data_IF_114132815303
#
_entry.id   IF_114132815303
#
_cell.length_a   1.000
_cell.length_b   1.000
_cell.length_c   1.000
_cell.angle_alpha   90.00
_cell.angle_beta   90.00
_cell.angle_gamma   90.00
#
_symmetry.space_group_name_H-M   'P 1'
#
loop_
_entity.id
_entity.type
_entity.pdbx_description
1 polymer ?
#
# COMPACT_ATOMS: atom_id res chain seq x y z
N UNK A 1 7.41 4.68 -20.36
CA UNK A 1 8.17 4.38 -19.12
C UNK A 1 8.17 3.47 -18.62
N UNK A 2 9.73 2.41 -18.71
CA UNK A 2 10.02 1.18 -18.26
C UNK A 2 10.50 0.98 -16.62
N UNK A 3 9.65 1.44 -15.66
CA UNK A 3 10.03 1.27 -14.32
C UNK A 3 9.03 0.53 -13.74
N UNK A 4 9.53 0.19 -12.45
CA UNK A 4 8.87 0.09 -11.01
C UNK A 4 8.19 1.17 -10.85
N UNK A 5 6.75 1.08 -10.06
CA UNK A 5 6.30 2.36 -9.24
C UNK A 5 5.84 1.21 -8.19
N UNK A 6 6.64 1.91 -6.76
CA UNK A 6 6.33 1.45 -5.84
C UNK A 6 4.95 1.91 -5.17
N UNK A 7 3.86 1.39 -4.66
CA UNK A 7 2.64 2.00 -4.37
C UNK A 7 2.83 2.22 -3.08
N UNK A 8 3.33 1.83 -2.11
CA UNK A 8 3.30 1.38 -0.35
C UNK A 8 4.93 1.56 0.28
N UNK A 9 5.12 2.71 0.63
CA UNK A 9 6.31 3.09 1.36
C UNK A 9 5.98 4.24 2.11
N UNK A 10 6.67 4.13 3.45
CA UNK A 10 6.49 5.04 4.43
C UNK A 10 7.91 5.97 4.07
N UNK A 11 7.90 6.66 3.19
CA UNK A 11 8.97 7.60 3.17
C UNK A 11 9.08 9.18 3.06
N UNK A 12 7.97 9.49 3.80
CA UNK A 12 7.60 10.94 4.33
C UNK A 12 8.16 11.26 5.44
N UNK A 13 8.97 11.54 5.71
CA UNK A 13 9.87 11.67 7.66
C UNK A 13 9.34 12.45 8.41
N UNK A 14 9.16 11.59 9.61
CA UNK A 14 8.38 12.30 11.09
C UNK A 14 7.17 11.77 10.90
N UNK A 15 6.68 11.49 10.24
CA UNK A 15 4.89 11.06 9.77
C UNK A 15 4.53 9.88 10.63
N UNK A 16 5.05 8.79 10.34
CA UNK A 16 4.71 7.22 11.37
C UNK A 16 5.94 6.78 11.44
N UNK A 17 6.24 5.52 11.48
CA UNK A 17 6.51 4.42 11.90
C UNK A 17 7.95 4.11 10.30
N UNK A 18 8.11 4.97 9.89
CA UNK A 18 9.14 4.58 8.99
C UNK A 18 9.88 5.64 8.47
N UNK A 19 10.51 6.78 7.41
CA UNK A 19 11.68 7.27 7.56
C UNK A 19 11.50 8.59 9.08
N UNK A 20 12.55 8.75 9.64
CA UNK A 20 12.91 9.38 10.53
C UNK A 20 13.31 10.69 9.97
N UNK A 21 13.79 11.06 9.15
CA UNK A 21 13.92 12.62 8.75
C UNK A 21 14.79 12.48 7.39
N UNK A 22 15.08 13.60 6.72
CA UNK A 22 14.91 13.80 5.23
C UNK A 22 16.52 12.87 5.12
N UNK A 23 17.07 12.62 5.43
CA UNK A 23 18.25 12.17 5.29
C UNK A 23 18.49 10.52 5.21
N UNK A 24 17.52 9.91 5.57
CA UNK A 24 16.56 8.99 5.77
C UNK A 24 16.13 8.43 4.13
N UNK A 25 14.94 9.75 4.48
CA UNK A 25 14.07 9.71 2.90
C UNK A 25 14.96 9.67 1.44
N UNK A 26 15.82 10.38 1.78
CA UNK A 26 17.06 10.64 0.43
C UNK A 26 17.47 9.19 0.52
N UNK A 27 18.61 8.50 1.38
CA UNK A 27 18.83 6.88 0.98
C UNK A 27 17.21 6.04 0.45
N UNK A 28 15.98 6.14 1.18
CA UNK A 28 15.80 5.39 0.59
C UNK A 28 15.36 5.76 -1.35
N UNK A 29 15.05 7.17 -1.31
CA UNK A 29 15.17 7.36 -2.77
C UNK A 29 15.89 6.63 -3.50
N UNK A 30 17.05 7.26 -3.25
CA UNK A 30 18.50 6.82 -4.04
C UNK A 30 18.37 5.23 -4.03
N UNK A 31 17.82 4.70 -3.46
CA UNK A 31 18.08 2.88 -3.30
C UNK A 31 16.97 2.63 -4.11
N UNK A 32 15.81 3.13 -3.84
CA UNK A 32 14.89 2.85 -5.19
C UNK A 32 14.76 3.21 -6.29
N UNK A 33 15.53 4.30 -6.47
CA UNK A 33 15.72 4.45 -7.96
C UNK A 33 17.20 3.72 -8.59
N UNK A 34 18.35 3.37 -7.66
CA UNK A 34 19.15 2.28 -8.35
C UNK A 34 18.24 1.01 -8.41
N UNK A 35 17.71 0.53 -7.65
CA UNK A 35 16.57 -0.82 -7.79
C UNK A 35 15.31 -0.81 -9.44
N UNK A 36 15.64 0.41 -10.08
CA UNK A 36 14.46 0.40 -11.24
C UNK A 36 13.32 1.03 -10.89
N UNK A 37 12.71 1.75 -9.80
CA UNK A 37 12.18 2.54 -9.18
C UNK A 37 12.15 3.68 -9.93
N UNK A 38 10.75 4.27 -10.98
CA UNK A 38 10.72 5.16 -11.47
C UNK A 38 9.61 6.19 -11.01
N UNK A 39 8.78 5.57 -10.43
CA UNK A 39 7.33 6.20 -9.41
C UNK A 39 7.41 5.81 -8.07
N UNK A 40 6.92 6.24 -6.47
CA UNK A 40 6.89 6.30 -5.80
C UNK A 40 5.82 7.02 -5.19
N UNK A 41 4.46 6.34 -4.47
CA UNK A 41 3.59 7.35 -4.11
C UNK A 41 3.92 6.84 -2.06
N UNK A 42 4.11 7.88 -2.13
CA UNK A 42 4.19 8.09 -0.41
C UNK A 42 3.22 7.69 0.60
N UNK A 43 2.70 6.53 1.22
CA UNK A 43 1.39 6.01 1.98
C UNK A 43 2.29 6.09 3.79
N UNK A 44 1.80 7.06 3.83
CA UNK A 44 2.19 6.91 5.65
C UNK A 44 0.38 6.85 6.05
N UNK A 45 0.61 6.47 7.84
CA UNK A 45 -0.12 5.74 7.91
C UNK A 45 -1.41 6.78 7.95
N UNK A 46 -2.54 6.04 7.73
CA UNK A 46 -3.70 7.12 8.44
C UNK A 46 -3.91 7.19 9.86
N UNK A 47 -3.83 8.91 10.26
CA UNK A 47 -4.46 8.66 11.16
C UNK A 47 -6.37 9.03 11.61
N UNK A 48 -6.71 8.58 12.68
CA UNK A 48 -8.24 8.99 12.87
C UNK A 48 -8.34 10.82 13.39
N UNK A 49 -7.09 11.15 13.75
CA UNK A 49 -7.36 12.70 13.73
C UNK A 49 -7.15 13.21 12.61
N UNK A 50 -7.25 12.85 11.15
CA UNK A 50 -7.05 13.59 10.19
C UNK A 50 -5.54 13.67 9.23
N UNK A 51 -5.36 14.08 8.12
CA UNK A 51 -4.35 14.35 7.72
C UNK A 51 -3.33 15.62 8.50
N UNK A 52 -1.71 14.81 8.52
CA UNK A 52 -0.94 15.78 9.23
C UNK A 52 -1.20 17.22 8.11
N UNK A 53 -1.12 18.34 9.23
CA UNK A 53 -1.01 19.61 8.17
C UNK A 53 -0.24 19.98 7.44
N UNK A 54 1.14 19.61 7.69
CA UNK A 54 2.73 19.61 6.52
C UNK A 54 2.37 18.24 5.77
N UNK A 55 1.55 17.41 5.57
CA UNK A 55 1.41 16.42 4.59
C UNK A 55 2.05 16.33 3.29
N UNK A 56 1.20 17.78 2.70
CA UNK A 56 1.29 18.16 1.30
C UNK A 56 2.71 19.11 1.28
N UNK A 57 3.12 19.60 1.99
CA UNK A 57 4.09 20.17 2.53
C UNK A 57 5.39 18.94 2.05
N UNK A 58 5.64 18.18 2.64
CA UNK A 58 6.24 17.12 2.92
C UNK A 58 6.36 15.89 1.64
N UNK A 59 5.24 16.00 1.00
CA UNK A 59 4.97 15.18 0.01
C UNK A 59 5.56 16.03 -1.21
N UNK A 60 5.50 17.46 -1.53
CA UNK A 60 6.49 18.36 -2.56
C UNK A 60 7.62 18.44 -2.67
N UNK A 61 8.06 18.55 -1.38
CA UNK A 61 9.93 18.66 -0.82
C UNK A 61 10.06 16.86 -1.38
N UNK A 62 9.33 16.36 -1.02
CA UNK A 62 9.65 14.77 -1.49
C UNK A 62 9.97 14.55 -3.07
N UNK A 63 8.78 15.43 -3.70
CA UNK A 63 9.25 15.26 -5.37
C UNK A 63 10.39 15.98 -5.98
N UNK A 64 10.87 17.13 -4.95
CA UNK A 64 12.00 17.85 -5.39
C UNK A 64 13.17 17.08 -5.30
N UNK A 65 13.18 16.73 -4.13
CA UNK A 65 14.37 15.57 -3.59
C UNK A 65 14.42 14.32 -4.55
N UNK A 66 13.52 13.39 -5.16
CA UNK A 66 13.00 12.51 -6.20
C UNK A 66 14.13 12.91 -7.41
N UNK A 67 13.22 14.54 -7.86
CA UNK A 67 14.06 15.35 -9.21
C UNK A 67 15.14 15.75 -8.82
N UNK A 68 16.25 15.93 -8.23
CA UNK A 68 17.30 15.93 -7.73
C UNK A 68 18.47 14.72 -8.02
N UNK A 69 17.66 13.26 -7.92
CA UNK A 69 18.18 12.24 -8.40
C UNK A 69 18.45 11.82 -9.95
N UNK A 70 16.76 12.19 -10.11
CA UNK A 70 16.70 11.93 -11.71
C UNK A 70 15.38 12.61 -12.15
N UNK A 71 15.30 13.61 -13.27
CA UNK A 71 14.03 14.16 -14.28
C UNK A 71 13.01 13.05 -14.01
N UNK A 72 13.53 11.71 -14.55
CA UNK A 72 12.63 10.96 -14.58
C UNK A 72 11.91 10.08 -13.68
N UNK A 73 12.54 10.33 -12.15
CA UNK A 73 11.74 10.20 -11.06
C UNK A 73 10.71 10.93 -10.46
N UNK A 74 9.69 9.95 -10.38
CA UNK A 74 8.33 11.00 -9.86
C UNK A 74 7.98 10.22 -8.55
N UNK A 75 7.46 11.20 -7.83
CA UNK A 75 6.22 10.58 -6.69
C UNK A 75 5.18 11.13 -6.46
N UNK A 76 4.23 10.56 -6.25
CA UNK A 76 2.88 10.70 -5.55
C UNK A 76 2.70 10.76 -3.77
N UNK A 77 1.27 10.67 -3.56
CA UNK A 77 1.01 11.00 -2.21
C UNK A 77 -0.46 9.79 -2.17
N UNK A 78 -0.46 9.71 -1.21
CA UNK A 78 -1.16 8.09 -0.74
C UNK A 78 -1.65 8.26 0.59
N UNK A 79 -2.28 7.01 1.38
CA UNK A 79 -2.31 6.65 2.51
C UNK A 79 -2.59 5.37 2.82
N UNK A 80 -1.80 4.44 3.60
CA UNK A 80 -1.90 3.18 4.23
C UNK A 80 -3.22 3.51 5.00
N UNK A 81 -4.04 3.08 4.44
CA UNK A 81 -5.58 3.34 5.61
C UNK A 81 -6.30 2.15 6.24
N UNK A 82 -5.91 2.18 7.96
CA UNK A 82 -6.19 0.92 8.38
C UNK A 82 -8.15 1.50 8.42
N UNK A 83 -8.32 -0.09 8.21
CA UNK A 83 -10.00 0.10 7.53
C UNK A 83 -11.09 0.04 8.95
N UNK A 84 -12.07 1.13 9.06
CA UNK A 84 -13.09 1.74 9.59
C UNK A 84 -14.02 1.49 9.32
N UNK A 85 -15.49 1.36 9.88
CA UNK A 85 -16.49 1.35 9.63
C UNK A 85 -16.88 3.13 8.66
N UNK A 86 -16.12 4.30 9.26
CA UNK A 86 -16.10 5.55 8.46
C UNK A 86 -15.70 5.28 7.57
N UNK A 87 -14.55 5.05 6.81
CA UNK A 87 -13.33 5.34 5.93
C UNK A 87 -14.00 5.60 4.42
N UNK A 88 -14.89 5.14 3.71
CA UNK A 88 -15.73 5.48 2.63
C UNK A 88 -16.30 7.29 2.94
N UNK A 89 -16.63 7.35 4.26
CA UNK A 89 -17.27 9.07 4.53
C UNK A 89 -16.22 9.82 4.61
N UNK A 90 -15.08 9.13 4.87
CA UNK A 90 -13.60 10.12 5.27
C UNK A 90 -13.22 10.28 4.08
N UNK A 91 -13.28 9.62 3.17
CA UNK A 91 -12.39 9.92 1.61
C UNK A 91 -12.96 10.60 0.66
N UNK A 92 -14.99 10.39 0.87
CA UNK A 92 -15.67 11.26 0.28
C UNK A 92 -15.11 13.07 0.69
N UNK A 93 -14.44 13.01 2.03
CA UNK A 93 -14.78 14.41 2.64
C UNK A 93 -13.21 14.59 2.78
N UNK A 94 -12.46 14.54 1.90
CA UNK A 94 -11.18 13.84 1.96
C UNK A 94 -10.15 14.11 2.88
N UNK A 95 -10.66 13.15 4.16
CA UNK A 95 -10.18 13.32 5.83
C UNK A 95 -9.00 12.06 5.55
N UNK A 96 -9.28 11.41 4.67
CA UNK A 96 -7.82 10.23 4.28
C UNK A 96 -8.08 10.40 2.58
N UNK A 97 -7.06 10.24 2.05
CA UNK A 97 -6.17 10.17 0.51
C UNK A 97 -6.52 8.63 -0.01
N UNK A 98 -6.77 8.66 -1.14
CA UNK A 98 -6.45 7.49 -2.49
C UNK A 98 -4.85 7.29 -2.75
N UNK A 99 -4.87 6.78 -3.36
CA UNK A 99 -3.16 6.68 -4.31
C UNK A 99 -3.29 7.66 -5.28
N UNK A 100 -3.06 8.85 -5.23
CA UNK A 100 -2.66 10.10 -5.77
C UNK A 100 -3.79 10.29 -6.62
N UNK A 101 -4.72 10.60 -5.45
CA UNK A 101 -6.43 11.14 -6.39
C UNK A 101 -7.01 10.32 -6.96
N UNK A 102 -6.84 9.00 -6.53
CA UNK A 102 -7.06 8.00 -8.47
C UNK A 102 -8.27 7.47 -7.41
N UNK A 103 -9.16 6.12 -7.90
CA UNK A 103 -10.24 5.49 -7.06
C UNK A 103 -8.85 4.63 -6.01
N UNK A 104 -8.27 3.85 -6.14
CA UNK A 104 -7.06 3.20 -5.47
C UNK A 104 -6.83 3.77 -4.31
N UNK A 105 -7.52 2.19 -3.27
CA UNK A 105 -7.21 3.02 -1.52
C UNK A 105 -6.45 1.75 -1.22
N UNK A 106 -5.07 2.15 -0.61
CA UNK A 106 -4.42 1.08 0.12
C UNK A 106 -5.40 1.07 1.23
N UNK A 107 -5.38 -0.35 1.85
CA UNK A 107 -5.93 -0.29 3.27
C UNK A 107 -5.87 -1.79 3.14
N UNK A 108 -5.32 -1.40 5.11
CA UNK A 108 -5.64 -2.28 5.90
C UNK A 108 -6.45 -3.28 7.04
N UNK A 109 -6.08 -4.15 7.34
CA UNK A 109 -7.15 -4.67 8.25
C UNK A 109 -6.25 -5.03 9.46
N UNK A 110 -6.64 -5.96 10.69
CA UNK A 110 -5.85 -6.74 11.79
C UNK A 110 -5.47 -7.85 11.46
N UNK A 111 -4.21 -7.92 11.37
CA UNK A 111 -3.86 -9.68 11.07
C UNK A 111 -5.09 -10.77 11.28
N UNK A 112 -5.82 -10.84 12.54
CA UNK A 112 -6.97 -11.94 12.93
C UNK A 112 -8.29 -11.53 12.27
N UNK A 113 -8.60 -10.34 11.05
CA UNK A 113 -9.71 -9.99 10.75
C UNK A 113 -10.22 -11.51 10.04
N UNK A 114 -11.45 -11.33 10.49
CA UNK A 114 -12.43 -12.63 9.64
C UNK A 114 -12.75 -12.21 8.43
N UNK A 115 -12.96 -13.13 7.77
CA UNK A 115 -12.83 -13.35 5.89
C UNK A 115 -13.87 -12.04 5.90
N UNK A 116 -15.01 -12.88 7.06
CA UNK A 116 -16.44 -12.22 6.72
C UNK A 116 -16.35 -10.57 6.20
N UNK A 117 -15.37 -10.31 7.77
CA UNK A 117 -15.36 -9.10 7.86
C UNK A 117 -14.87 -8.25 6.95
N UNK A 118 -13.66 -8.69 6.84
CA UNK A 118 -12.69 -8.35 5.28
C UNK A 118 -13.88 -8.33 3.74
N UNK A 119 -14.25 -9.11 3.84
CA UNK A 119 -15.26 -9.12 2.51
C UNK A 119 -16.14 -8.27 2.70
N UNK A 120 -17.07 -7.95 3.81
CA UNK A 120 -17.82 -6.91 3.69
C UNK A 120 -17.34 -5.43 3.36
N UNK A 121 -16.44 -5.41 3.97
CA UNK A 121 -15.25 -4.03 3.73
C UNK A 121 -14.61 -3.84 2.52
N UNK A 122 -14.37 -4.58 1.80
CA UNK A 122 -14.43 -4.52 0.34
C UNK A 122 -15.49 -4.54 -0.52
N UNK A 123 -16.75 -5.41 -0.53
CA UNK A 123 -18.12 -5.14 -0.38
C UNK A 123 -18.36 -3.22 -0.45
N UNK A 124 -18.12 -2.90 0.87
CA UNK A 124 -18.63 -1.24 1.31
C UNK A 124 -18.02 -0.65 0.13
N UNK A 125 -16.59 -0.92 0.05
CA UNK A 125 -15.48 0.21 -1.05
C UNK A 125 -15.31 0.16 -1.55
N UNK A 126 -15.93 -1.43 -2.89
CA UNK A 126 -16.82 -1.20 -4.32
C UNK A 126 -17.90 -0.80 -4.81
N UNK A 127 -18.70 -0.64 -3.87
CA UNK A 127 -19.80 -0.44 -3.92
C UNK A 127 -19.83 1.37 -4.08
N UNK A 128 -19.27 2.08 -3.04
CA UNK A 128 -18.66 3.33 -3.23
C UNK A 128 -18.06 3.96 -4.29
N UNK A 129 -17.27 2.84 -5.22
CA UNK A 129 -16.79 2.82 -6.53
C UNK A 129 -15.45 3.04 -6.33
N UNK A 130 -14.75 2.77 -5.09
CA UNK A 130 -13.48 2.86 -4.98
C UNK A 130 -12.66 1.12 -5.07
N UNK A 131 -11.31 1.16 -5.25
CA UNK A 131 -10.89 -0.13 -6.28
C UNK A 131 -10.21 0.02 -4.49
N UNK A 132 -10.25 -1.38 -3.62
CA UNK A 132 -8.92 -1.27 -2.41
C UNK A 132 -8.19 -2.03 -3.48
N UNK A 133 -6.97 -1.73 -2.51
CA UNK A 133 -6.05 -2.65 -2.37
C UNK A 133 -5.20 -3.05 -1.22
N UNK A 134 -5.31 -3.98 -1.12
CA UNK A 134 -5.49 -4.99 0.28
C UNK A 134 -3.68 -4.74 0.44
N UNK A 135 -3.37 -4.19 1.39
CA UNK A 135 -1.91 -3.92 1.92
C UNK A 135 -1.49 -5.42 2.34
N UNK A 136 -0.15 -5.95 2.29
CA UNK A 136 0.48 -6.98 2.91
C UNK A 136 -0.59 -8.38 3.42
N UNK A 137 -1.47 -8.60 2.22
CA UNK A 137 -2.06 -9.24 1.75
C UNK A 137 -1.23 -10.49 2.66
N UNK A 138 -0.73 -10.90 2.69
CA UNK A 138 0.34 -12.30 3.23
C UNK A 138 -0.08 -12.30 4.82
N UNK A 139 0.08 -11.10 5.41
CA UNK A 139 -0.47 -10.72 6.97
C UNK A 139 -1.76 -11.47 7.47
N UNK A 140 -2.82 -11.53 6.37
CA UNK A 140 -4.26 -11.88 7.27
C UNK A 140 -4.31 -13.38 7.28
N UNK A 141 -4.19 -14.22 7.98
CA UNK A 141 -4.82 -15.50 8.28
C UNK A 141 -5.62 -16.43 7.60
N UNK A 142 -6.88 -15.18 7.56
CA UNK A 142 -8.12 -15.95 6.81
C UNK A 142 -8.25 -15.92 5.43
N UNK A 143 -6.68 -15.78 4.88
CA UNK A 143 -6.78 -15.93 3.57
C UNK A 143 -5.71 -17.20 3.43
N UNK A 144 -5.53 -17.79 4.56
CA UNK A 144 -4.13 -19.28 4.09
C UNK A 144 -4.97 -20.31 3.52
N UNK A 145 -6.71 -20.34 3.79
CA UNK A 145 -7.09 -21.54 2.88
C UNK A 145 -8.44 -21.16 2.74
N UNK A 146 -8.98 -21.91 1.65
CA UNK A 146 -10.35 -21.81 0.90
C UNK A 146 -9.99 -20.49 -0.42
N UNK A 147 -10.83 -20.01 -1.10
CA UNK A 147 -10.61 -19.26 -2.12
C UNK A 147 -10.90 -17.98 -1.75
N UNK A 148 -10.76 -17.65 -0.59
CA UNK A 148 -11.15 -16.36 -0.60
C UNK A 148 -10.62 -15.08 -0.99
N UNK A 149 -9.24 -15.38 -1.35
CA UNK A 149 -8.26 -14.67 -2.12
C UNK A 149 -9.05 -14.83 -3.35
N UNK A 150 -9.29 -15.47 -3.99
CA UNK A 150 -9.89 -15.25 -5.58
C UNK A 150 -11.82 -14.43 -5.34
N UNK A 151 -11.86 -15.23 -4.02
CA UNK A 151 -13.76 -13.98 -4.11
C UNK A 151 -13.37 -12.60 -4.05
N UNK A 152 -12.42 -12.21 -3.04
CA UNK A 152 -11.90 -11.27 -3.40
C UNK A 152 -11.47 -10.02 -4.64
N UNK A 153 -10.86 -11.21 -5.40
CA UNK A 153 -10.48 -10.16 -6.54
C UNK A 153 -11.29 -10.02 -7.46
N UNK A 154 -12.79 -11.31 -7.37
CA UNK A 154 -13.81 -10.85 -8.06
C UNK A 154 -14.84 -10.27 -7.46
N UNK A 155 -14.36 -9.70 -6.33
CA UNK A 155 -15.25 -8.52 -5.64
C UNK A 155 -14.77 -7.05 -6.29
N UNK A 156 -13.82 -7.10 -6.71
CA UNK A 156 -12.89 -5.75 -7.40
C UNK A 156 -11.77 -5.04 -6.66
N UNK A 157 -11.15 -5.75 -5.60
CA UNK A 157 -10.18 -5.34 -5.22
C UNK A 157 -8.76 -5.83 -5.78
N UNK A 158 -7.77 -5.25 -5.28
CA UNK A 158 -6.14 -5.43 -5.71
C UNK A 158 -5.38 -5.69 -4.55
N UNK A 159 -4.56 -7.10 -4.57
CA UNK A 159 -3.78 -7.03 -3.48
C UNK A 159 -2.57 -6.78 -3.79
N UNK A 160 -2.00 -6.41 -2.81
CA UNK A 160 -0.79 -5.75 -2.58
C UNK A 160 0.17 -6.92 -1.93
N UNK A 161 1.65 -6.94 -1.49
CA UNK A 161 2.03 -8.04 -0.94
C UNK A 161 3.51 -7.30 -0.99
N UNK A 162 3.98 -7.43 0.22
CA UNK A 162 5.88 -7.39 0.34
C UNK A 162 6.62 -7.93 -0.31
N UNK A 163 7.60 -7.97 -0.98
CA UNK A 163 8.72 -8.28 -1.37
C UNK A 163 9.20 -9.22 -0.37
N UNK A 164 9.76 -8.72 0.34
CA UNK A 164 10.49 -9.34 1.20
C UNK A 164 9.58 -10.73 1.75
N UNK A 165 8.60 -10.76 2.24
CA UNK A 165 7.48 -11.99 2.07
C UNK A 165 8.12 -13.09 0.80
N UNK A 166 8.88 -12.66 -0.28
CA UNK A 166 8.82 -13.74 -1.23
C UNK A 166 10.39 -14.06 -0.67
N UNK A 167 10.91 -13.80 0.33
CA UNK A 167 12.52 -14.40 0.41
C UNK A 167 12.40 -15.90 1.61
N UNK A 168 13.67 -16.03 1.68
CA UNK A 168 13.67 -16.95 2.42
C UNK A 168 13.40 -18.32 2.04
N UNK A 169 13.93 -19.53 3.02
CA UNK A 169 13.88 -20.95 2.41
C UNK A 169 12.26 -21.66 2.48
N UNK A 170 11.70 -21.42 1.02
CA UNK A 170 10.40 -21.89 1.07
C UNK A 170 9.90 -23.39 1.52
N UNK A 171 11.00 -24.27 1.04
CA UNK A 171 10.79 -25.64 1.91
C UNK A 171 10.20 -25.93 3.26
N UNK A 172 10.25 -25.03 4.15
CA UNK A 172 10.37 -25.18 5.48
C UNK A 172 9.23 -23.86 6.18
N UNK A 173 9.13 -22.96 5.12
CA UNK A 173 8.26 -21.86 5.48
C UNK A 173 6.78 -22.20 4.87
N UNK A 174 5.72 -21.91 5.46
CA UNK A 174 4.53 -22.64 4.84
C UNK A 174 3.89 -21.14 3.99
N UNK A 175 4.60 -19.78 5.25
CA UNK A 175 3.98 -18.46 4.15
C UNK A 175 4.75 -18.29 3.24
N UNK A 176 5.96 -18.40 3.05
CA UNK A 176 7.01 -18.46 1.94
C UNK A 176 5.90 -18.90 0.70
N UNK A 177 5.79 -20.19 0.87
CA UNK A 177 5.27 -21.08 0.38
C UNK A 177 3.72 -20.59 -0.47
N UNK A 178 3.14 -20.09 0.40
CA UNK A 178 1.75 -18.86 -0.03
C UNK A 178 1.92 -18.15 -0.62
N UNK A 179 2.86 -17.29 -0.52
CA UNK A 179 3.53 -16.10 -0.56
C UNK A 179 3.51 -16.52 -2.41
N UNK A 180 5.00 -17.37 -2.90
CA UNK A 180 5.24 -17.67 -3.88
C UNK A 180 4.10 -18.24 -4.70
N UNK A 181 3.30 -18.67 -4.13
CA UNK A 181 1.97 -19.29 -4.86
C UNK A 181 1.01 -18.52 -5.22
N UNK A 182 0.58 -17.83 -4.78
CA UNK A 182 -0.02 -16.63 -4.68
C UNK A 182 0.46 -15.83 -6.34
N UNK A 183 1.72 -15.42 -6.07
CA UNK A 183 2.15 -14.92 -7.13
C UNK A 183 2.42 -15.52 -8.70
N UNK A 184 3.02 -16.61 -8.00
CA UNK A 184 2.60 -17.85 -9.88
C UNK A 184 1.19 -18.00 -10.40
N UNK A 185 0.31 -17.91 -9.28
CA UNK A 185 -1.27 -17.87 -10.03
C UNK A 185 -1.68 -16.61 -10.48
N UNK A 186 -0.15 -15.42 -10.12
CA UNK A 186 -1.43 -14.12 -10.72
C UNK A 186 -1.98 -13.34 -10.03
N UNK A 187 -1.96 -13.66 -8.98
CA UNK A 187 -3.34 -13.41 -7.86
C UNK A 187 -2.47 -11.70 -7.27
N UNK A 188 -1.35 -11.44 -7.16
CA UNK A 188 -0.87 -10.50 -6.67
C UNK A 188 -0.90 -9.90 -8.10
N UNK A 189 -1.68 -8.26 -7.72
CA UNK A 189 -1.35 -7.46 -8.61
C UNK A 189 -0.11 -5.93 -8.76
N UNK A 190 0.34 -6.27 -7.14
CA UNK A 190 1.57 -4.96 -6.94
C UNK A 190 2.05 -5.72 -5.62
#
# INVERSE_FOLDING_TARGET
MTGIIDIHTHILPGIDDGSRDWDESRRMLEAAYQQGTRCIIATPHYSRRGLPPQIYELAERLSEEAGRIAPDFKTGLGQETYFHEGLVENLKQGKALTLENTRYVLVEFDPQVSYHSLYQAVRKMTMARYIPVIAHVERYFCLREGDGVEELIQCGCRLQMNYSSLEGNGIWNRDVRWCRRQVAEGRIHM
#
